data_IF_342977884765
#
_entry.id   IF_342977884765
#
_cell.length_a   1.000
_cell.length_b   1.000
_cell.length_c   1.000
_cell.angle_alpha   90.00
_cell.angle_beta   90.00
_cell.angle_gamma   90.00
#
_symmetry.space_group_name_H-M   'P 1'
#
loop_
_entity.id
_entity.type
_entity.pdbx_description
1 polymer ?
#
# COMPACT_ATOMS: atom_id res chain seq x y z
N UNK A 1 -4.49 -8.53 33.65
CA UNK A 1 -3.86 -9.22 32.25
C UNK A 1 -2.57 -10.27 32.54
N UNK A 2 -2.48 -10.93 31.67
CA UNK A 2 -1.08 -12.01 31.48
C UNK A 2 -1.77 -12.63 30.25
N UNK A 3 -0.42 -13.15 29.62
CA UNK A 3 0.64 -12.23 29.15
C UNK A 3 1.15 -12.19 27.28
N UNK A 4 1.79 -11.10 27.36
CA UNK A 4 1.84 -10.83 25.87
C UNK A 4 2.29 -11.72 25.31
N UNK A 5 2.29 -11.87 23.87
CA UNK A 5 3.65 -12.92 22.86
C UNK A 5 4.94 -12.09 22.57
N UNK A 6 5.74 -13.16 22.83
CA UNK A 6 6.99 -12.65 22.65
C UNK A 6 7.62 -12.86 21.17
N UNK A 7 8.63 -11.99 20.80
CA UNK A 7 9.87 -12.09 19.66
C UNK A 7 10.66 -11.23 19.67
N UNK A 8 11.62 -11.63 20.25
CA UNK A 8 13.25 -11.18 20.47
C UNK A 8 14.04 -10.28 19.61
N UNK A 9 14.81 -9.75 19.94
CA UNK A 9 16.04 -10.01 20.49
C UNK A 9 16.78 -8.43 21.57
N UNK A 10 17.75 -8.78 22.83
CA UNK A 10 18.01 -7.99 23.45
C UNK A 10 19.49 -7.47 23.40
N UNK A 11 20.11 -6.45 24.04
CA UNK A 11 22.02 -6.64 24.65
C UNK A 11 22.04 -5.83 25.65
N UNK A 12 21.93 -6.30 27.08
CA UNK A 12 23.11 -5.49 28.21
C UNK A 12 23.43 -4.09 28.45
N UNK A 13 23.66 -3.79 29.98
CA UNK A 13 24.23 -3.65 30.79
C UNK A 13 23.90 -2.70 32.10
N UNK A 14 24.74 -3.21 33.34
CA UNK A 14 24.24 -3.53 34.28
C UNK A 14 24.69 -2.55 35.61
N UNK A 15 23.96 -2.20 37.04
CA UNK A 15 24.24 -1.99 37.97
C UNK A 15 23.68 -1.45 38.94
N UNK A 16 23.60 -0.71 40.25
CA UNK A 16 23.04 -1.29 41.19
C UNK A 16 22.54 -0.14 42.46
N UNK A 17 21.84 -1.05 43.20
CA UNK A 17 21.17 -0.55 44.66
C UNK A 17 19.90 -0.06 44.49
N UNK A 18 19.03 -0.55 45.45
CA UNK A 18 19.06 -0.71 47.08
C UNK A 18 17.74 -1.61 47.79
N UNK A 19 18.03 -2.15 49.26
CA UNK A 19 17.31 -2.99 49.08
C UNK A 19 15.90 -2.45 49.98
N UNK A 20 15.26 -4.06 50.79
CA UNK A 20 13.98 -3.85 51.22
C UNK A 20 12.61 -4.11 50.49
N UNK A 21 11.72 -5.10 51.43
CA UNK A 21 11.60 -5.94 52.28
C UNK A 21 10.85 -7.48 51.76
N UNK A 22 11.21 -8.76 52.09
CA UNK A 22 10.80 -9.61 51.70
C UNK A 22 8.83 -9.86 52.06
N UNK A 23 8.02 -9.66 51.39
CA UNK A 23 6.94 -9.82 51.49
C UNK A 23 6.54 -10.91 50.70
N UNK A 24 6.36 -12.42 51.15
CA UNK A 24 5.49 -13.58 51.11
C UNK A 24 5.17 -14.20 49.48
N UNK A 25 5.54 -15.24 49.42
CA UNK A 25 4.81 -16.15 48.90
C UNK A 25 3.34 -16.59 48.78
N UNK A 26 2.26 -15.64 48.68
CA UNK A 26 1.38 -15.71 48.07
C UNK A 26 1.06 -16.78 46.53
N UNK A 27 0.78 -18.23 46.94
CA UNK A 27 0.49 -18.82 45.71
C UNK A 27 -0.12 -18.23 44.40
N UNK A 28 0.32 -18.88 43.15
CA UNK A 28 -0.17 -18.78 41.84
C UNK A 28 -1.47 -19.49 42.53
N UNK A 29 -2.92 -18.84 43.04
CA UNK A 29 -3.85 -19.69 42.27
C UNK A 29 -4.11 -20.22 40.85
N UNK A 30 -3.78 -21.14 40.45
CA UNK A 30 -3.96 -21.78 39.63
C UNK A 30 -5.41 -21.79 39.20
N UNK A 31 -5.68 -20.59 38.52
CA UNK A 31 -6.84 -19.90 38.14
C UNK A 31 -7.37 -21.57 37.21
N UNK A 32 -8.18 -22.12 37.14
CA UNK A 32 -9.50 -23.24 36.64
C UNK A 32 -9.73 -22.86 35.51
N UNK A 33 -9.57 -22.76 34.24
CA UNK A 33 -10.09 -22.49 32.95
C UNK A 33 -11.06 -23.74 32.26
N UNK A 34 -11.78 -23.63 31.45
CA UNK A 34 -12.48 -23.98 30.72
C UNK A 34 -13.23 -25.38 31.23
N UNK A 35 -13.89 -25.81 30.78
CA UNK A 35 -14.73 -27.06 31.56
C UNK A 35 -14.79 -28.31 31.79
N UNK A 36 -13.90 -28.62 31.61
CA UNK A 36 -12.47 -29.52 32.24
C UNK A 36 -12.04 -29.23 33.47
N UNK A 37 -12.31 -27.68 34.16
CA UNK A 37 -11.14 -27.38 35.27
C UNK A 37 -9.94 -27.86 35.40
N UNK A 38 -8.86 -28.12 34.27
CA UNK A 38 -7.80 -28.38 34.78
C UNK A 38 -6.97 -27.15 34.39
N UNK A 39 -5.56 -27.63 35.02
CA UNK A 39 -4.53 -26.22 35.02
C UNK A 39 -3.92 -25.80 33.70
N UNK A 40 -3.92 -24.87 33.60
CA UNK A 40 -3.32 -23.98 32.01
C UNK A 40 -2.27 -24.92 31.67
N UNK A 41 -2.06 -25.54 29.91
CA UNK A 41 -1.18 -25.66 29.48
C UNK A 41 -0.98 -25.26 28.24
N UNK A 42 0.71 -24.93 28.10
CA UNK A 42 0.74 -23.94 26.52
C UNK A 42 0.92 -24.82 25.76
N UNK A 43 0.66 -25.95 25.60
CA UNK A 43 0.77 -26.63 24.62
C UNK A 43 -0.97 -26.54 24.06
N UNK A 44 -1.39 -26.32 24.35
CA UNK A 44 -3.30 -26.43 24.67
C UNK A 44 -3.52 -25.41 24.19
N UNK A 45 -4.40 -25.30 22.46
CA UNK A 45 -4.55 -24.06 22.33
C UNK A 45 -6.50 -23.91 22.83
N UNK A 46 -6.44 -22.56 23.04
CA UNK A 46 -7.51 -22.06 23.83
C UNK A 46 -8.03 -20.90 22.99
N UNK A 47 -9.68 -20.87 23.48
CA UNK A 47 -10.15 -19.37 23.27
C UNK A 47 -10.92 -19.04 24.05
N UNK A 48 -11.24 -17.37 23.72
CA UNK A 48 -11.76 -16.82 25.24
C UNK A 48 -13.63 -16.76 24.48
N UNK A 49 -14.59 -16.75 24.97
CA UNK A 49 -15.97 -16.48 24.74
C UNK A 49 -16.08 -14.80 25.10
N UNK A 50 -16.87 -14.62 23.84
CA UNK A 50 -16.84 -13.08 23.67
C UNK A 50 -18.64 -12.98 24.33
N UNK A 51 -18.77 -13.40 25.63
CA UNK A 51 -20.15 -13.45 26.25
C UNK A 51 -19.97 -13.28 27.62
N UNK A 52 -18.99 -14.13 28.06
CA UNK A 52 -18.53 -14.32 29.49
C UNK A 52 -17.38 -14.36 29.79
N UNK A 53 -15.98 -13.91 28.81
CA UNK A 53 -14.70 -13.47 28.94
C UNK A 53 -14.06 -14.96 29.86
N UNK A 54 -14.73 -16.44 29.64
CA UNK A 54 -13.95 -17.49 29.99
C UNK A 54 -13.33 -17.99 29.28
N UNK A 55 -11.89 -18.65 29.41
CA UNK A 55 -11.15 -19.65 27.90
C UNK A 55 -11.40 -20.88 28.15
N UNK A 56 -12.05 -21.55 27.43
CA UNK A 56 -12.02 -23.00 26.80
C UNK A 56 -10.99 -23.35 26.01
N UNK A 57 -10.44 -25.19 26.26
CA UNK A 57 -9.83 -25.41 25.11
C UNK A 57 -10.23 -25.64 23.97
N UNK A 58 -10.17 -25.59 22.80
CA UNK A 58 -10.89 -25.75 21.51
C UNK A 58 -11.43 -27.44 21.45
N UNK A 59 -10.15 -28.18 21.56
CA UNK A 59 -10.89 -29.89 22.14
C UNK A 59 -11.65 -29.66 22.83
N UNK A 60 -12.07 -29.37 24.03
CA UNK A 60 -12.99 -29.47 24.92
C UNK A 60 -14.39 -28.44 24.45
N UNK A 61 -14.08 -28.15 23.35
CA UNK A 61 -15.49 -27.28 23.41
C UNK A 61 -16.16 -27.79 21.24
N UNK A 62 -15.36 -28.81 21.33
CA UNK A 62 -15.32 -29.67 19.94
C UNK A 62 -14.77 -28.61 18.88
N UNK A 63 -14.09 -27.90 18.85
CA UNK A 63 -13.56 -27.05 17.50
C UNK A 63 -12.08 -27.24 17.39
N UNK A 64 -11.84 -28.11 15.74
CA UNK A 64 -10.62 -28.47 15.44
C UNK A 64 -9.91 -26.93 15.53
N UNK A 65 -8.58 -27.53 15.67
CA UNK A 65 -7.20 -26.59 16.32
C UNK A 65 -7.14 -25.60 14.90
N UNK A 66 -6.77 -26.34 13.50
CA UNK A 66 -6.87 -25.13 12.31
C UNK A 66 -7.75 -24.72 11.87
N UNK A 67 -9.19 -24.73 12.58
CA UNK A 67 -10.06 -23.56 12.47
C UNK A 67 -10.50 -22.41 13.79
N UNK A 68 -9.59 -22.74 14.53
CA UNK A 68 -9.57 -21.61 15.45
C UNK A 68 -9.57 -20.02 14.56
N UNK A 69 -8.79 -20.12 13.80
CA UNK A 69 -8.61 -18.60 13.09
C UNK A 69 -9.38 -17.89 12.39
N UNK A 70 -10.64 -19.22 11.86
CA UNK A 70 -12.26 -18.64 11.06
C UNK A 70 -12.60 -18.22 12.03
N UNK A 71 -12.81 -18.44 13.44
CA UNK A 71 -13.54 -17.78 14.63
C UNK A 71 -13.76 -16.11 14.13
N UNK A 72 -15.33 -15.56 14.15
CA UNK A 72 -15.73 -14.18 14.19
C UNK A 72 -16.06 -13.91 15.48
N UNK A 73 -16.67 -14.47 15.55
CA UNK A 73 -17.40 -14.70 17.71
C UNK A 73 -17.84 -16.07 18.07
N UNK A 74 -16.92 -16.35 19.25
CA UNK A 74 -16.87 -17.00 19.86
C UNK A 74 -18.03 -17.13 21.19
N UNK A 75 -18.91 -18.13 21.53
CA UNK A 75 -20.06 -18.11 21.83
C UNK A 75 -19.74 -19.69 22.94
N UNK A 76 -19.26 -19.89 24.09
CA UNK A 76 -19.56 -21.11 24.64
C UNK A 76 -20.55 -21.66 24.56
N UNK A 77 -20.88 -22.92 24.69
CA UNK A 77 -21.89 -23.61 24.73
C UNK A 77 -22.98 -23.48 26.26
N UNK A 78 -21.74 -22.89 27.54
CA UNK A 78 -22.84 -22.90 28.86
C UNK A 78 -23.41 -21.25 28.79
N UNK A 79 -22.91 -20.44 27.45
CA UNK A 79 -23.68 -19.09 27.25
C UNK A 79 -25.12 -19.43 26.42
N UNK A 80 -24.99 -20.39 25.17
CA UNK A 80 -26.18 -20.60 24.57
C UNK A 80 -26.77 -21.62 25.72
N UNK A 81 -26.95 -22.24 26.05
CA UNK A 81 -27.31 -23.20 27.18
C UNK A 81 -28.47 -21.88 28.19
N UNK A 82 -27.86 -21.57 28.93
CA UNK A 82 -27.96 -20.44 29.82
C UNK A 82 -29.24 -19.17 29.42
N UNK A 83 -29.14 -18.94 28.22
CA UNK A 83 -30.45 -17.90 27.53
C UNK A 83 -30.80 -18.83 26.08
N UNK A 84 -31.61 -19.21 26.27
CA UNK A 84 -32.56 -20.37 25.09
C UNK A 84 -33.75 -19.32 24.40
N UNK A 85 -33.68 -18.04 24.87
CA UNK A 85 -34.56 -16.80 24.20
C UNK A 85 -33.44 -16.18 23.70
N UNK A 86 -32.63 -16.13 23.02
CA UNK A 86 -31.22 -15.08 22.84
C UNK A 86 -30.74 -16.27 21.30
N UNK A 87 -30.69 -15.43 20.50
CA UNK A 87 -30.04 -16.30 19.11
C UNK A 87 -28.63 -16.42 19.13
N UNK A 88 -27.98 -16.59 20.46
CA UNK A 88 -26.78 -16.88 20.81
C UNK A 88 -25.84 -17.97 19.69
N UNK A 89 -25.29 -17.54 18.89
CA UNK A 89 -24.15 -18.79 18.24
C UNK A 89 -22.84 -18.49 17.78
N UNK A 90 -21.65 -19.09 17.64
CA UNK A 90 -20.39 -18.85 17.49
C UNK A 90 -20.79 -18.29 16.26
N UNK A 91 -19.86 -17.41 15.36
CA UNK A 91 -19.68 -16.95 14.07
C UNK A 91 -18.81 -17.25 13.62
N UNK A 92 -18.28 -17.12 11.72
CA UNK A 92 -17.16 -17.51 11.15
C UNK A 92 -16.72 -16.71 9.89
N UNK A 93 -15.81 -16.78 9.71
CA UNK A 93 -15.28 -15.88 8.91
C UNK A 93 -14.97 -17.24 7.65
N UNK A 94 -15.02 -16.56 6.49
CA UNK A 94 -15.05 -17.57 4.91
C UNK A 94 -13.60 -18.36 5.38
N UNK A 95 -13.31 -19.24 4.93
CA UNK A 95 -12.16 -19.69 4.79
C UNK A 95 -11.59 -19.04 3.47
N UNK A 96 -10.53 -19.25 3.22
CA UNK A 96 -9.61 -19.16 1.78
C UNK A 96 -10.08 -20.24 0.50
N UNK A 97 -10.57 -20.13 -0.06
CA UNK A 97 -11.17 -20.96 -1.10
C UNK A 97 -10.10 -21.54 -2.18
N UNK A 98 -8.37 -20.83 -1.86
CA UNK A 98 -7.55 -22.24 -2.23
C UNK A 98 -7.50 -23.54 -1.13
N UNK A 99 -7.93 -23.76 0.11
CA UNK A 99 -7.79 -24.64 0.76
C UNK A 99 -9.18 -25.26 0.86
N UNK A 100 -10.28 -24.68 0.71
CA UNK A 100 -11.31 -25.08 0.31
C UNK A 100 -11.63 -26.08 -0.89
N UNK A 101 -10.66 -25.66 -1.77
CA UNK A 101 -10.53 -26.47 -3.29
C UNK A 101 -9.50 -27.32 -3.19
N UNK A 102 -8.43 -27.91 -2.46
CA UNK A 102 -7.42 -28.51 -2.02
C UNK A 102 -8.63 -30.02 -2.07
N UNK A 103 -8.42 -31.27 -3.05
CA UNK A 103 -8.08 -32.82 -2.97
C UNK A 103 -8.80 -32.87 -1.39
N UNK A 104 -8.42 -32.57 -0.24
CA UNK A 104 -8.29 -33.09 1.18
C UNK A 104 -8.68 -31.65 1.79
N UNK A 105 -9.61 -30.72 1.81
CA UNK A 105 -9.95 -29.84 2.30
C UNK A 105 -9.55 -29.65 4.17
N UNK A 106 -9.63 -30.67 4.63
CA UNK A 106 -9.60 -30.65 6.41
C UNK A 106 -8.02 -31.14 6.43
N UNK A 107 -6.84 -31.73 5.60
CA UNK A 107 -5.69 -31.76 5.76
C UNK A 107 -5.10 -30.53 6.61
N UNK A 108 -3.77 -30.97 7.23
CA UNK A 108 -3.25 -29.86 7.41
C UNK A 108 -2.40 -29.24 6.33
N UNK A 109 -2.36 -29.98 5.21
CA UNK A 109 -1.65 -29.63 4.14
C UNK A 109 -2.39 -28.01 3.50
N UNK A 110 -3.57 -28.37 3.52
CA UNK A 110 -4.71 -27.51 3.08
C UNK A 110 -5.09 -26.10 3.68
N UNK A 111 -4.92 -24.90 2.84
CA UNK A 111 -5.33 -23.85 3.59
C UNK A 111 -6.23 -23.19 4.69
N UNK A 112 -5.76 -22.77 5.75
CA UNK A 112 -7.03 -22.95 6.72
C UNK A 112 -7.63 -21.61 7.46
N UNK A 113 -6.65 -20.41 6.78
CA UNK A 113 -6.83 -19.23 7.03
C UNK A 113 -8.03 -18.36 6.77
N UNK A 114 -8.50 -17.46 6.80
CA UNK A 114 -9.22 -16.89 6.94
C UNK A 114 -9.39 -15.96 5.43
N UNK A 115 -10.51 -15.97 4.57
CA UNK A 115 -10.40 -15.33 3.23
C UNK A 115 -10.14 -13.75 3.63
N UNK A 116 -9.81 -12.68 2.77
CA UNK A 116 -10.06 -11.17 3.07
C UNK A 116 -11.95 -10.81 2.54
N UNK A 117 -12.22 -11.37 2.86
CA UNK A 117 -14.07 -11.00 2.88
C UNK A 117 -14.57 -10.62 1.17
N UNK A 118 -14.80 -9.12 1.69
CA UNK A 118 -15.54 -8.22 0.38
C UNK A 118 -13.67 -8.32 -0.54
N UNK A 119 -12.91 -8.04 -0.24
CA UNK A 119 -11.75 -7.76 -1.41
C UNK A 119 -10.70 -9.03 -1.82
N UNK A 120 -10.97 -10.48 -1.62
CA UNK A 120 -10.87 -11.51 -1.93
C UNK A 120 -11.61 -12.68 -1.45
N UNK A 121 -11.34 -13.32 -2.07
CA UNK A 121 -12.11 -14.97 -1.78
C UNK A 121 -10.78 -15.88 -1.00
N UNK A 122 -8.95 -15.36 -1.27
CA UNK A 122 -8.36 -15.96 -0.61
C UNK A 122 -7.55 -15.16 0.56
N UNK A 123 -6.97 -15.84 1.01
CA UNK A 123 -6.43 -15.35 2.44
C UNK A 123 -4.79 -14.23 1.83
N UNK A 124 -4.19 -14.79 1.14
CA UNK A 124 -3.63 -14.19 0.31
C UNK A 124 -3.29 -14.09 -1.18
N UNK A 125 -2.83 -13.44 -2.37
CA UNK A 125 -2.40 -13.71 -3.81
C UNK A 125 -1.79 -14.67 -3.85
N UNK A 126 -0.53 -15.04 -3.73
CA UNK A 126 -0.12 -16.34 -3.33
C UNK A 126 -1.71 -17.76 -3.51
N UNK A 127 -2.34 -17.43 -2.35
CA UNK A 127 -3.26 -18.76 -2.66
C UNK A 127 -3.80 -18.68 -3.99
N UNK A 128 -4.66 -16.96 -4.23
CA UNK A 128 -5.26 -16.74 -5.12
C UNK A 128 -4.40 -17.49 -6.72
N UNK A 129 -3.12 -17.19 -6.80
CA UNK A 129 -2.53 -17.68 -7.67
C UNK A 129 -2.54 -19.35 -8.02
N UNK A 130 -1.99 -19.74 -6.67
CA UNK A 130 -1.85 -21.57 -6.62
C UNK A 130 -2.77 -22.24 -6.80
N UNK A 131 -4.49 -21.56 -6.48
CA UNK A 131 -5.97 -22.04 -7.07
C UNK A 131 -6.11 -21.79 -8.82
N UNK A 132 -5.72 -20.55 -9.17
CA UNK A 132 -5.63 -20.39 -10.14
C UNK A 132 -4.96 -21.48 -11.37
N UNK A 133 -3.80 -21.63 -11.09
CA UNK A 133 -2.52 -22.40 -11.21
C UNK A 133 -3.39 -24.03 -11.51
N UNK A 134 -3.99 -24.28 -10.49
CA UNK A 134 -4.49 -25.89 -10.14
C UNK A 134 -5.63 -25.75 -11.07
N UNK A 135 -6.79 -24.73 -11.32
CA UNK A 135 -7.54 -24.59 -12.42
C UNK A 135 -7.10 -24.58 -13.69
N UNK A 136 -5.93 -23.93 -13.97
CA UNK A 136 -5.76 -24.25 -15.26
C UNK A 136 -5.22 -25.04 -15.28
N UNK A 137 -4.40 -26.20 -14.84
CA UNK A 137 -4.30 -27.44 -14.68
C UNK A 137 -5.26 -28.39 -15.35
N UNK A 138 -6.31 -28.73 -14.31
CA UNK A 138 -7.53 -28.98 -14.43
C UNK A 138 -8.03 -28.80 -15.65
N UNK A 139 -8.15 -27.62 -16.04
CA UNK A 139 -8.68 -27.20 -17.75
C UNK A 139 -7.93 -28.23 -18.90
N UNK A 140 -6.62 -27.65 -18.79
CA UNK A 140 -5.67 -28.34 -19.66
C UNK A 140 -6.15 -30.19 -19.55
N UNK A 141 -6.33 -30.54 -18.44
CA UNK A 141 -6.26 -32.01 -18.65
C UNK A 141 -7.75 -32.43 -19.06
N UNK A 142 -8.68 -31.25 -18.97
CA UNK A 142 -9.99 -31.48 -20.13
C UNK A 142 -10.06 -31.13 -21.48
N UNK A 143 -8.61 -30.93 -22.06
CA UNK A 143 -8.41 -30.78 -23.42
C UNK A 143 -8.35 -29.35 -23.67
N UNK A 144 -8.01 -28.05 -22.59
CA UNK A 144 -7.83 -26.83 -22.79
C UNK A 144 -6.22 -26.59 -22.81
N UNK A 145 -6.23 -25.65 -24.10
CA UNK A 145 -4.25 -25.28 -24.86
C UNK A 145 -4.08 -24.11 -23.82
N UNK A 146 -3.30 -24.41 -23.39
CA UNK A 146 -2.63 -23.35 -22.60
C UNK A 146 -1.90 -22.37 -23.06
N UNK A 147 -1.40 -22.49 -24.35
CA UNK A 147 -0.74 -21.70 -24.78
C UNK A 147 -1.49 -20.46 -25.69
N UNK A 148 -3.05 -20.78 -25.95
CA UNK A 148 -4.10 -19.77 -26.68
C UNK A 148 -4.86 -19.12 -25.58
N UNK A 149 -4.07 -19.76 -24.05
CA UNK A 149 -4.98 -18.81 -22.97
C UNK A 149 -4.63 -17.41 -22.60
N UNK A 150 -3.20 -17.28 -22.68
CA UNK A 150 -3.30 -16.07 -22.76
C UNK A 150 -4.10 -14.94 -23.48
N UNK A 151 -3.66 -15.63 -25.12
CA UNK A 151 -4.55 -14.46 -25.98
C UNK A 151 -6.01 -14.35 -25.58
N UNK A 152 -6.75 -14.87 -24.54
CA UNK A 152 -7.83 -14.38 -24.38
C UNK A 152 -8.28 -13.95 -23.54
N UNK A 153 -6.64 -13.80 -22.64
CA UNK A 153 -6.75 -13.02 -20.76
C UNK A 153 -6.02 -11.88 -20.92
N UNK A 154 -5.37 -11.59 -22.51
CA UNK A 154 -4.23 -10.59 -21.79
C UNK A 154 -4.37 -9.30 -21.81
N UNK A 155 -6.30 -9.20 -22.32
CA UNK A 155 -7.00 -7.76 -22.20
C UNK A 155 -7.98 -7.86 -20.89
N UNK A 156 -7.76 -8.61 -20.21
CA UNK A 156 -8.47 -8.74 -18.86
C UNK A 156 -7.99 -7.28 -17.83
N UNK A 157 -8.78 -6.64 -17.57
CA UNK A 157 -8.76 -5.90 -16.18
C UNK A 157 -9.20 -6.37 -15.21
N UNK A 158 -8.69 -5.89 -14.08
CA UNK A 158 -9.31 -6.64 -12.51
C UNK A 158 -10.35 -5.70 -12.50
N UNK A 159 -11.58 -6.55 -12.42
CA UNK A 159 -12.79 -6.27 -11.58
C UNK A 159 -12.51 -5.67 -10.91
N UNK A 160 -13.43 -3.94 -10.97
CA UNK A 160 -13.07 -2.86 -9.84
C UNK A 160 -14.80 -2.91 -8.88
N UNK A 161 -14.61 -3.43 -7.99
CA UNK A 161 -15.84 -3.06 -7.26
C UNK A 161 -16.74 -2.17 -7.58
N UNK A 162 -18.08 -2.48 -7.56
CA UNK A 162 -18.70 -0.62 -7.88
C UNK A 162 -19.65 -0.92 -6.70
N UNK A 163 -19.79 0.39 -6.25
CA UNK A 163 -20.77 0.99 -5.40
C UNK A 163 -21.35 1.69 -6.04
N UNK A 164 -22.74 1.13 -5.81
CA UNK A 164 -23.75 1.61 -6.64
C UNK A 164 -24.82 2.56 -5.30
N UNK A 165 -24.86 3.76 -5.62
CA UNK A 165 -26.12 3.96 -4.76
C UNK A 165 -27.72 3.58 -5.09
N UNK A 166 -28.07 3.07 -4.44
CA UNK A 166 -29.46 2.55 -4.57
C UNK A 166 -30.67 3.23 -3.66
N UNK A 167 -31.65 3.42 -4.05
CA UNK A 167 -33.61 3.43 -3.48
C UNK A 167 -33.82 2.39 -2.83
N UNK A 168 -33.85 2.31 -1.87
CA UNK A 168 -34.95 1.08 -1.10
C UNK A 168 -36.34 1.87 -1.54
N UNK A 169 -37.21 0.64 -2.09
CA UNK A 169 -38.62 0.87 -2.89
C UNK A 169 -39.69 -0.48 -1.98
N UNK A 170 -38.75 -0.83 -1.19
CA UNK A 170 -40.00 -2.38 -0.23
C UNK A 170 -39.03 -2.75 0.90
N UNK A 171 -39.22 -2.58 2.06
CA UNK A 171 -38.51 -2.91 3.18
C UNK A 171 -39.38 -4.63 3.95
N UNK A 172 -40.48 -4.37 2.75
CA UNK A 172 -40.96 -5.71 3.43
C UNK A 172 -40.90 -7.38 2.83
N UNK A 173 -40.19 -6.64 2.00
CA UNK A 173 -40.04 -8.15 0.71
C UNK A 173 -38.78 -9.25 1.73
N UNK A 174 -39.62 -10.90 1.96
CA UNK A 174 -38.98 -11.75 2.54
C UNK A 174 -37.92 -11.82 1.81
N UNK A 175 -37.55 -11.59 0.83
CA UNK A 175 -36.09 -11.90 0.06
C UNK A 175 -35.54 -10.98 0.18
N UNK A 176 -35.32 -9.80 1.34
CA UNK A 176 -34.58 -8.64 0.68
C UNK A 176 -34.96 -7.09 -0.28
N UNK A 177 -34.83 -6.54 0.44
CA UNK A 177 -35.54 -5.06 0.09
C UNK A 177 -35.02 -4.68 -1.25
N UNK A 178 -36.50 -4.77 -2.06
CA UNK A 178 -36.01 -3.94 -3.59
C UNK A 178 -35.64 -2.82 -3.77
N UNK A 179 -34.31 -2.98 -4.91
CA UNK A 179 -33.49 -1.88 -4.92
C UNK A 179 -33.32 -1.30 -6.17
N UNK A 180 -33.68 0.01 -6.40
CA UNK A 180 -33.97 1.27 -7.55
C UNK A 180 -32.19 1.50 -7.68
N UNK A 181 -31.59 1.08 -8.54
CA UNK A 181 -29.90 1.83 -8.77
C UNK A 181 -29.79 2.84 -9.24
N UNK A 182 -29.03 4.20 -8.64
CA UNK A 182 -28.81 5.22 -9.03
C UNK A 182 -28.14 5.39 -9.70
N UNK A 183 -27.85 5.66 -11.29
CA UNK A 183 -27.04 6.14 -12.52
C UNK A 183 -26.12 6.89 -11.84
N UNK A 184 -24.85 7.21 -11.63
CA UNK A 184 -23.60 8.09 -11.17
C UNK A 184 -23.87 9.09 -12.42
N UNK A 185 -23.72 10.30 -11.72
CA UNK A 185 -23.62 11.45 -13.01
C UNK A 185 -22.73 11.88 -13.75
N UNK A 186 -21.35 11.31 -13.28
CA UNK A 186 -20.17 11.61 -13.41
C UNK A 186 -19.29 10.34 -13.99
N UNK A 187 -18.65 10.67 -15.18
CA UNK A 187 -18.38 9.11 -15.89
C UNK A 187 -16.94 8.52 -15.22
N UNK A 188 -16.95 7.14 -15.17
CA UNK A 188 -15.43 7.01 -14.88
C UNK A 188 -14.38 7.55 -14.73
N UNK A 189 -14.23 8.60 -16.48
CA UNK A 189 -13.01 9.12 -16.78
C UNK A 189 -13.25 10.26 -15.91
N UNK A 190 -13.67 11.35 -15.98
CA UNK A 190 -13.88 11.89 -15.39
C UNK A 190 -13.41 12.67 -14.20
N UNK A 191 -14.01 11.37 -13.40
CA UNK A 191 -13.82 11.12 -11.76
C UNK A 191 -12.31 10.52 -11.70
N UNK A 192 -11.96 10.25 -12.35
CA UNK A 192 -10.38 9.74 -12.85
C UNK A 192 -9.22 10.60 -13.32
N UNK A 193 -10.03 11.73 -13.96
CA UNK A 193 -9.21 13.06 -14.30
C UNK A 193 -9.17 13.82 -13.41
N UNK A 194 -10.41 14.14 -12.56
CA UNK A 194 -10.12 14.74 -11.59
C UNK A 194 -9.33 14.43 -10.12
N UNK A 195 -8.98 13.27 -10.15
CA UNK A 195 -8.29 12.58 -9.03
C UNK A 195 -7.02 12.74 -9.71
N UNK A 196 -6.76 12.54 -10.86
CA UNK A 196 -4.88 12.73 -11.33
C UNK A 196 -4.69 13.99 -11.42
N UNK A 197 -5.61 14.81 -11.51
CA UNK A 197 -5.38 16.49 -11.24
C UNK A 197 -5.42 17.20 -10.27
N UNK A 198 -6.42 16.44 -9.22
CA UNK A 198 -5.51 16.63 -7.76
C UNK A 198 -4.61 16.58 -7.27
N UNK A 199 -4.33 15.25 -7.72
CA UNK A 199 -3.04 14.68 -7.32
C UNK A 199 -1.73 15.46 -7.97
N UNK A 200 -1.49 16.10 -9.33
CA UNK A 200 -0.99 16.75 -9.65
C UNK A 200 -0.08 18.46 -9.17
N UNK A 201 -1.12 18.47 -8.61
CA UNK A 201 -1.72 20.04 -8.18
C UNK A 201 -0.82 19.88 -6.63
N UNK A 202 -0.57 18.47 -5.97
CA UNK A 202 -0.24 18.37 -4.66
C UNK A 202 1.36 17.80 -4.73
N UNK A 203 1.61 17.09 -6.00
CA UNK A 203 2.66 16.83 -6.30
C UNK A 203 3.51 18.31 -6.76
N UNK A 204 3.31 19.18 -7.51
CA UNK A 204 3.55 20.60 -7.93
C UNK A 204 3.78 21.26 -6.72
N UNK A 205 3.11 21.42 -5.67
CA UNK A 205 3.00 22.21 -4.13
C UNK A 205 4.63 21.40 -3.83
N UNK A 206 4.87 20.21 -3.16
CA UNK A 206 5.82 19.55 -2.91
C UNK A 206 6.72 19.51 -3.73
N UNK A 207 6.63 19.61 -5.01
CA UNK A 207 8.21 19.90 -5.64
C UNK A 207 8.78 21.81 -5.72
N UNK A 208 7.93 22.72 -5.54
CA UNK A 208 8.10 24.05 -5.21
C UNK A 208 8.44 24.29 -3.78
N UNK A 209 7.85 23.55 -2.79
CA UNK A 209 8.63 23.51 -1.18
C UNK A 209 9.93 23.16 -0.84
N UNK A 210 9.82 21.75 -1.68
CA UNK A 210 11.54 21.06 -2.08
C UNK A 210 12.53 21.05 -3.00
N UNK A 211 11.95 22.57 -3.87
CA UNK A 211 13.00 23.43 -4.33
C UNK A 211 13.41 24.49 -3.70
N UNK A 212 12.07 25.23 -2.58
CA UNK A 212 12.89 26.26 -1.74
C UNK A 212 13.64 25.69 -0.42
N UNK A 213 13.74 24.30 -0.27
CA UNK A 213 14.78 23.70 0.90
C UNK A 213 15.99 23.56 -0.29
N UNK A 214 16.37 23.21 -1.19
CA UNK A 214 17.43 23.00 -2.28
C UNK A 214 18.01 24.41 -2.28
N UNK A 215 17.06 25.71 -2.33
CA UNK A 215 18.03 26.68 -2.98
C UNK A 215 18.71 27.32 -1.53
N UNK A 216 18.03 27.14 -0.37
CA UNK A 216 18.76 26.75 1.03
C UNK A 216 20.33 26.11 1.06
N UNK A 217 20.36 25.03 0.73
CA UNK A 217 21.19 24.12 0.45
C UNK A 217 22.24 24.53 -0.92
N UNK A 218 21.66 25.13 -1.99
CA UNK A 218 22.79 26.04 -2.42
C UNK A 218 23.41 27.54 -2.35
N UNK A 219 22.47 27.79 -1.53
CA UNK A 219 23.21 28.42 -0.51
C UNK A 219 24.28 28.70 0.52
N UNK A 220 24.04 27.39 1.26
CA UNK A 220 25.27 26.66 2.18
C UNK A 220 26.55 26.30 1.87
N UNK A 221 26.27 25.77 0.64
CA UNK A 221 27.13 25.20 -0.59
C UNK A 221 28.10 26.79 -0.98
N UNK A 222 27.22 28.15 -1.45
CA UNK A 222 28.11 28.70 -1.38
C UNK A 222 28.91 29.68 -0.73
N UNK A 223 27.88 30.14 0.70
CA UNK A 223 29.05 30.57 2.04
C UNK A 223 29.93 29.49 2.63
N UNK A 224 29.93 28.32 2.23
CA UNK A 224 30.92 27.24 2.74
C UNK A 224 32.26 27.68 2.25
N UNK A 225 31.58 28.12 0.67
CA UNK A 225 32.95 27.80 -0.54
C UNK A 225 33.42 29.07 -0.18
N UNK A 226 33.29 30.04 0.46
CA UNK A 226 33.24 31.75 0.27
C UNK A 226 34.16 31.68 1.74
N UNK A 227 33.81 31.31 2.77
CA UNK A 227 34.19 30.65 3.98
C UNK A 227 35.72 30.33 4.38
N UNK A 228 35.91 29.07 3.38
CA UNK A 228 37.35 28.43 3.08
C UNK A 228 38.13 29.08 2.22
N UNK A 229 37.67 29.93 1.18
CA UNK A 229 38.31 30.81 0.01
C UNK A 229 38.91 31.84 1.22
N UNK A 230 38.17 32.97 2.41
CA UNK A 230 38.73 33.48 2.77
C UNK A 230 40.01 33.07 4.36
N UNK A 231 39.26 31.79 4.54
CA UNK A 231 40.32 31.52 5.67
C UNK A 231 41.40 30.81 5.24
N UNK A 232 41.69 30.45 3.55
CA UNK A 232 42.97 30.36 2.66
C UNK A 232 43.82 31.56 2.55
N UNK A 233 42.70 33.03 2.54
CA UNK A 233 43.61 34.13 2.37
C UNK A 233 43.83 35.12 3.03
N UNK A 234 43.60 34.60 4.70
CA UNK A 234 44.08 35.59 6.00
C UNK A 234 44.41 34.17 6.29
N UNK A 235 45.64 33.46 6.33
CA UNK A 235 45.83 31.92 6.49
C UNK A 235 45.67 31.58 8.32
N UNK A 236 44.21 32.13 8.54
CA UNK A 236 43.49 31.79 9.90
C UNK A 236 42.57 30.82 10.27
N UNK A 237 42.42 30.52 10.90
CA UNK A 237 41.14 29.22 10.92
C UNK A 237 39.72 29.63 10.48
N UNK A 238 39.14 31.25 9.99
CA UNK A 238 38.10 31.57 9.14
C UNK A 238 36.92 30.92 9.33
N UNK A 239 36.02 30.14 10.58
CA UNK A 239 35.32 29.12 10.86
C UNK A 239 34.77 30.87 10.71
N UNK A 240 33.58 31.01 9.90
CA UNK A 240 32.29 31.60 10.11
C UNK A 240 30.96 31.14 11.31
N UNK A 241 30.32 32.08 12.05
CA UNK A 241 29.52 31.33 12.90
C UNK A 241 28.11 31.32 11.55
N UNK A 242 27.95 32.42 11.27
CA UNK A 242 26.65 31.78 10.05
C UNK A 242 26.58 30.75 9.22
N UNK A 243 27.46 29.72 9.02
CA UNK A 243 27.09 29.04 8.93
C UNK A 243 26.54 27.54 9.78
N UNK A 244 26.11 27.88 10.59
CA UNK A 244 25.25 27.65 11.49
C UNK A 244 23.88 28.15 11.29
N UNK A 245 23.50 29.15 10.34
CA UNK A 245 22.11 29.50 10.11
C UNK A 245 21.19 28.17 9.57
N UNK A 246 20.18 28.25 10.65
CA UNK A 246 19.07 28.02 10.46
C UNK A 246 17.95 28.23 8.88
N UNK A 247 17.20 27.56 8.53
CA UNK A 247 16.38 27.62 7.24
C UNK A 247 16.11 29.27 7.31
N UNK A 248 15.18 29.56 8.45
CA UNK A 248 14.82 30.87 8.50
C UNK A 248 15.57 31.82 8.55
N UNK A 249 16.99 31.64 9.32
CA UNK A 249 17.93 32.86 9.46
C UNK A 249 18.50 32.71 7.83
N UNK A 250 18.60 31.88 6.68
CA UNK A 250 19.19 31.85 5.68
C UNK A 250 18.10 33.20 4.99
N UNK A 251 17.07 32.73 5.26
CA UNK A 251 15.61 33.30 4.63
C UNK A 251 15.98 34.42 4.66
N UNK A 252 15.71 35.17 6.32
CA UNK A 252 16.02 36.35 6.11
C UNK A 252 17.13 37.14 5.95
N UNK A 253 18.81 36.57 6.36
CA UNK A 253 19.59 36.94 6.33
C UNK A 253 20.80 37.05 4.97
N UNK A 254 20.37 35.57 4.27
CA UNK A 254 21.21 35.31 3.60
C UNK A 254 21.86 35.48 2.40
N UNK A 255 20.64 37.11 1.47
CA UNK A 255 21.53 37.65 0.88
C UNK A 255 22.83 38.75 1.57
N UNK A 256 22.20 38.95 2.19
CA UNK A 256 23.41 39.58 3.25
C UNK A 256 24.64 39.15 3.50
N UNK A 257 24.57 37.89 4.13
CA UNK A 257 25.98 37.36 4.14
C UNK A 257 26.89 37.18 2.61
N UNK A 258 25.97 36.88 1.93
CA UNK A 258 26.61 36.84 0.25
C UNK A 258 27.47 38.22 0.35
N UNK A 259 26.80 39.05 0.05
CA UNK A 259 27.21 40.45 -0.17
C UNK A 259 28.47 41.12 1.14
N UNK A 260 28.30 40.03 2.41
CA UNK A 260 29.49 40.80 3.27
C UNK A 260 30.95 40.31 2.55
N UNK A 261 30.83 38.94 1.85
CA UNK A 261 31.63 38.45 1.31
C UNK A 261 32.65 39.19 0.48
N UNK A 262 31.73 39.81 -0.95
CA UNK A 262 32.36 40.32 -1.94
C UNK A 262 32.76 41.70 -1.14
N UNK A 263 31.65 42.31 -0.43
CA UNK A 263 32.27 43.80 0.21
C UNK A 263 33.19 43.71 0.95
N UNK A 264 33.98 42.52 1.79
CA UNK A 264 35.54 42.52 2.62
C UNK A 264 36.44 42.35 1.79
N UNK A 265 36.44 42.39 -0.30
CA UNK A 265 36.96 42.70 -0.87
C UNK A 265 37.55 44.20 -1.25
N UNK A 266 36.73 44.90 -1.07
CA UNK A 266 36.96 46.59 -1.14
C UNK A 266 37.01 47.45 -0.18
N UNK A 267 38.79 47.40 -0.37
CA UNK A 267 39.17 48.22 0.60
C UNK A 267 38.74 49.58 0.39
N UNK A 268 37.72 49.72 1.50
CA UNK A 268 37.47 51.43 1.50
C UNK A 268 37.01 51.72 2.65
N UNK A 269 37.90 52.18 3.73
CA UNK A 269 37.89 53.30 4.72
C UNK A 269 36.89 53.32 5.80
N UNK A 270 36.87 53.12 6.54
CA UNK A 270 36.99 53.09 8.10
C UNK A 270 35.56 53.63 8.35
N UNK A 271 34.82 52.99 8.89
CA UNK A 271 33.66 53.18 10.00
C UNK A 271 33.34 52.06 10.49
N UNK A 272 34.32 52.05 11.77
CA UNK A 272 33.81 50.87 12.90
C UNK A 272 32.90 50.90 13.38
N UNK A 273 31.72 50.07 13.59
CA UNK A 273 30.41 50.12 14.40
C UNK A 273 30.37 48.23 14.55
N UNK A 274 31.44 48.06 16.07
CA UNK A 274 30.89 46.81 16.97
C UNK A 274 29.99 45.82 16.48
N UNK A 275 30.70 45.38 15.42
CA UNK A 275 30.55 43.80 14.40
C UNK A 275 31.30 43.37 15.90
N UNK A 276 30.97 42.03 16.42
CA UNK A 276 31.51 40.76 16.82
C UNK A 276 32.26 39.90 15.26
N UNK A 277 33.58 39.78 15.10
CA UNK A 277 34.00 39.41 14.17
C UNK A 277 32.80 37.53 14.27
N UNK A 278 32.80 37.81 13.30
CA UNK A 278 32.37 36.39 12.71
C UNK A 278 32.47 35.63 12.46
N UNK A 279 33.85 35.44 12.44
CA UNK A 279 34.85 34.19 11.92
C UNK A 279 35.87 34.66 12.95
N UNK A 280 36.19 33.43 13.07
CA UNK A 280 37.05 32.89 14.00
C UNK A 280 38.47 33.07 13.66
N UNK A 281 39.40 34.12 14.43
CA UNK A 281 40.78 34.77 13.90
C UNK A 281 41.36 33.84 14.69
N UNK A 282 41.21 32.53 15.09
CA UNK A 282 42.42 31.75 15.63
C UNK A 282 43.49 31.07 14.40
N UNK A 283 44.14 30.64 14.98
CA UNK A 283 45.42 29.66 14.52
C UNK A 283 44.50 28.91 12.85
N UNK A 284 45.28 28.82 11.89
CA UNK A 284 45.51 27.89 10.87
C UNK A 284 44.42 26.33 11.44
N UNK A 285 45.19 25.93 12.02
CA UNK A 285 44.82 24.31 13.26
C UNK A 285 44.35 24.95 14.24
N UNK A 286 43.20 25.33 14.33
CA UNK A 286 42.40 26.08 15.40
C UNK A 286 41.09 24.45 16.32
N UNK A 287 42.17 23.92 17.70
CA UNK A 287 41.54 22.99 18.50
C UNK A 287 39.25 23.14 18.53
N UNK A 288 39.00 24.38 18.17
CA UNK A 288 37.90 24.41 18.71
C UNK A 288 37.30 24.26 17.13
N UNK A 289 37.31 24.50 15.67
CA UNK A 289 36.98 24.14 14.49
C UNK A 289 37.94 23.45 13.97
N UNK A 290 38.34 22.49 14.65
CA UNK A 290 39.50 21.13 13.70
C UNK A 290 37.91 20.68 12.81
N UNK A 291 39.00 20.64 11.59
CA UNK A 291 38.36 20.16 10.18
C UNK A 291 37.00 20.81 9.73
N UNK A 292 36.74 21.89 10.35
CA UNK A 292 35.33 22.60 9.80
C UNK A 292 34.55 22.57 8.75
N UNK A 293 35.93 23.01 7.38
CA UNK A 293 36.17 22.89 6.39
C UNK A 293 35.33 21.80 5.74
N UNK A 294 35.89 20.66 5.96
CA UNK A 294 35.72 18.92 5.46
C UNK A 294 34.32 18.72 6.09
N UNK A 295 33.96 19.12 7.40
CA UNK A 295 32.48 18.77 7.93
C UNK A 295 31.57 19.07 7.15
N UNK A 296 31.48 20.55 6.47
CA UNK A 296 30.60 21.35 6.38
C UNK A 296 30.98 21.09 4.69
N UNK A 297 31.75 20.98 4.01
CA UNK A 297 31.25 20.41 2.66
C UNK A 297 30.90 19.13 2.60
N UNK A 298 31.17 18.24 3.58
CA UNK A 298 30.42 16.82 3.48
C UNK A 298 28.68 17.11 3.65
N UNK A 299 28.17 17.63 4.91
CA UNK A 299 27.16 17.66 4.91
C UNK A 299 26.44 18.72 3.73
N UNK A 300 26.93 19.62 2.96
CA UNK A 300 25.95 20.08 1.95
C UNK A 300 25.93 19.30 1.20
N UNK A 301 27.20 18.59 0.18
CA UNK A 301 26.76 17.56 -0.61
C UNK A 301 25.67 16.47 -0.33
N UNK A 302 25.89 16.19 0.90
CA UNK A 302 24.63 14.73 1.36
C UNK A 302 23.27 15.39 1.45
N UNK A 303 22.93 16.70 1.78
CA UNK A 303 22.22 17.69 1.78
C UNK A 303 21.42 17.87 0.62
N UNK A 304 22.45 18.13 -0.59
CA UNK A 304 22.33 18.26 -1.80
C UNK A 304 22.04 16.77 -2.40
N UNK A 305 22.47 15.98 -2.51
CA UNK A 305 22.22 14.49 -3.01
C UNK A 305 20.82 14.02 -2.32
N UNK A 306 20.89 14.32 -1.00
CA UNK A 306 19.59 13.68 -0.77
C UNK A 306 18.00 14.69 -1.57
N UNK A 307 18.19 15.93 -1.56
CA UNK A 307 17.15 16.60 -1.95
C UNK A 307 17.32 16.77 -3.57
N UNK A 308 17.90 16.40 -4.34
CA UNK A 308 18.48 16.16 -5.80
C UNK A 308 17.36 14.74 -6.13
N UNK A 309 17.90 13.92 -5.51
CA UNK A 309 17.16 12.26 -5.50
C UNK A 309 15.51 12.42 -5.13
N UNK A 310 15.68 13.37 -4.64
CA UNK A 310 13.64 13.32 -3.95
C UNK A 310 12.99 14.40 -5.11
N UNK A 311 13.82 15.16 -5.58
CA UNK A 311 13.04 15.91 -6.89
C UNK A 311 12.96 15.19 -7.91
N UNK A 312 14.00 14.30 -8.60
CA UNK A 312 14.19 13.77 -9.56
C UNK A 312 12.84 12.14 -9.52
N UNK A 313 12.44 12.06 -8.13
CA UNK A 313 11.09 11.00 -7.87
C UNK A 313 9.86 11.86 -8.12
N UNK A 314 9.76 13.35 -7.79
CA UNK A 314 9.02 13.80 -8.01
C UNK A 314 8.29 14.06 -9.25
N UNK A 315 9.73 14.31 -10.00
CA UNK A 315 9.32 14.53 -11.30
C UNK A 315 9.44 13.71 -12.44
N UNK A 316 9.53 12.29 -11.94
CA UNK A 316 9.13 11.26 -12.31
C UNK A 316 7.43 10.72 -12.59
N UNK A 317 7.22 10.91 -11.19
CA UNK A 317 6.05 10.61 -10.78
C UNK A 317 4.84 11.67 -11.28
N UNK A 318 5.48 12.81 -12.02
CA UNK A 318 4.65 13.93 -12.12
C UNK A 318 4.31 13.73 -13.72
N UNK A 319 5.71 13.21 -14.57
CA UNK A 319 5.70 12.69 -16.42
C UNK A 319 4.18 11.27 -15.85
N UNK A 320 4.71 10.69 -15.46
CA UNK A 320 3.61 9.35 -14.92
C UNK A 320 1.97 9.85 -15.21
N UNK A 321 2.01 10.87 -14.06
CA UNK A 321 0.40 10.98 -14.27
C UNK A 321 0.08 12.11 -15.11
N UNK A 322 1.19 13.21 -15.79
CA UNK A 322 0.64 13.55 -16.98
C UNK A 322 0.10 12.92 -17.96
N UNK A 323 1.16 11.97 -18.12
CA UNK A 323 0.78 10.92 -19.41
C UNK A 323 -0.40 9.94 -19.08
N UNK A 324 -0.88 9.59 -17.71
CA UNK A 324 -2.16 9.26 -17.50
C UNK A 324 -3.19 9.56 -18.08
N UNK A 325 -2.91 11.08 -17.46
CA UNK A 325 -4.02 12.10 -18.15
C UNK A 325 -4.80 12.39 -19.75
N UNK A 326 -3.21 12.71 -20.17
CA UNK A 326 -3.51 12.00 -21.94
C UNK A 326 -4.36 11.12 -22.41
N UNK A 327 -3.38 9.90 -21.91
CA UNK A 327 -3.97 8.38 -22.06
C UNK A 327 -5.79 8.38 -21.90
N UNK A 328 -5.98 9.04 -20.71
CA UNK A 328 -7.25 8.97 -20.77
C UNK A 328 -8.25 10.05 -21.65
N UNK A 329 -7.26 11.31 -22.11
CA UNK A 329 -8.10 12.44 -22.32
C UNK A 329 -8.26 11.98 -23.78
N UNK A 330 -6.95 11.03 -25.00
CA UNK A 330 -6.78 10.75 -25.98
C UNK A 330 -6.77 9.10 -26.24
N UNK A 331 -7.39 8.70 -26.20
CA UNK A 331 -7.67 7.00 -25.89
C UNK A 331 -7.63 6.39 -27.36
N UNK A 332 -6.85 7.28 -28.51
CA UNK A 332 -6.90 6.87 -29.78
C UNK A 332 -5.50 6.79 -30.37
N UNK A 333 -4.42 7.39 -29.21
CA UNK A 333 -2.93 6.85 -29.66
C UNK A 333 -2.38 5.87 -29.24
N UNK A 334 -2.91 5.14 -28.50
CA UNK A 334 -2.68 3.70 -28.38
C UNK A 334 -3.15 2.85 -29.40
N UNK A 335 -4.44 3.08 -30.01
CA UNK A 335 -5.01 2.55 -30.99
C UNK A 335 -3.56 2.25 -32.84
N UNK A 336 -3.40 3.71 -32.62
CA UNK A 336 -2.59 3.92 -34.09
C UNK A 336 -0.82 3.44 -33.45
N UNK A 337 -0.76 3.16 -32.36
CA UNK A 337 0.93 2.82 -31.67
C UNK A 337 1.18 1.13 -32.25
N UNK A 338 -0.30 0.78 -31.97
CA UNK A 338 -0.67 -0.96 -32.00
C UNK A 338 -0.48 -1.41 -33.24
N UNK A 339 -0.59 -0.47 -34.43
CA UNK A 339 -0.85 -0.78 -35.98
C UNK A 339 0.93 -0.88 -36.29
N UNK A 340 1.48 -0.36 -35.82
CA UNK A 340 3.09 0.05 -36.30
C UNK A 340 3.51 -1.53 -35.89
N UNK A 341 3.63 -2.00 -35.35
CA UNK A 341 4.62 -3.49 -35.03
C UNK A 341 3.36 -4.66 -35.65
N UNK A 342 2.86 -4.33 -36.92
CA UNK A 342 2.58 -5.77 -37.85
C UNK A 342 3.61 -5.90 -39.21
N UNK A 343 4.63 -6.20 -39.22
CA UNK A 343 5.04 -6.71 -40.68
C UNK A 343 3.89 -6.55 -41.52
N UNK A 344 3.94 -6.22 -42.85
CA UNK A 344 3.45 -6.00 -44.11
C UNK A 344 3.59 -6.81 -44.99
N UNK A 345 2.83 -8.14 -45.87
CA UNK A 345 2.75 -8.37 -46.91
C UNK A 345 1.28 -9.53 -47.38
N UNK A 346 1.01 -9.46 -48.50
CA UNK A 346 0.25 -8.90 -49.33
C UNK A 346 -0.85 -9.93 -49.37
N UNK A 347 -1.66 -8.97 -50.31
CA UNK A 347 -3.26 -9.54 -50.69
C UNK A 347 -3.71 -10.85 -51.43
N UNK A 348 -4.48 -11.33 -51.52
CA UNK A 348 -5.78 -11.82 -52.78
C UNK A 348 -6.67 -12.73 -51.85
N UNK A 349 -7.96 -12.39 -52.09
CA UNK A 349 -9.24 -12.56 -52.06
C UNK A 349 -9.70 -14.08 -52.77
N UNK A 350 -10.52 -14.67 -52.46
CA UNK A 350 -11.97 -14.48 -52.75
C UNK A 350 -13.05 -14.88 -51.95
N UNK A 351 -14.02 -14.09 -51.97
CA UNK A 351 -15.43 -13.94 -51.33
C UNK A 351 -15.87 -14.98 -51.75
N UNK A 352 -17.05 -15.47 -50.78
CA UNK A 352 -17.84 -16.70 -50.79
C UNK A 352 -18.43 -16.12 -49.73
N UNK A 353 -19.86 -15.77 -49.94
CA UNK A 353 -21.22 -15.69 -49.18
C UNK A 353 -21.78 -17.41 -49.29
N UNK A 354 -22.73 -17.56 -47.54
CA UNK A 354 -22.90 -18.70 -47.49
C UNK A 354 -23.73 -18.40 -46.46
N UNK A 355 -24.65 -17.45 -45.98
CA UNK A 355 -26.09 -17.62 -45.30
C UNK A 355 -27.36 -18.73 -45.69
N UNK A 356 -27.18 -20.11 -45.20
CA UNK A 356 -27.87 -21.01 -45.34
C UNK A 356 -28.71 -20.95 -44.49
N UNK A 357 -30.03 -20.57 -44.03
CA UNK A 357 -31.08 -20.94 -43.19
C UNK A 357 -32.07 -21.84 -43.20
N UNK A 358 -32.22 -23.03 -42.52
CA UNK A 358 -33.55 -23.55 -42.34
C UNK A 358 -34.65 -22.96 -41.88
N UNK A 359 -35.41 -23.07 -43.04
CA UNK A 359 -36.87 -22.84 -42.73
C UNK A 359 -37.87 -24.87 -43.92
N UNK A 360 -39.14 -24.95 -43.32
CA UNK A 360 -39.30 -26.13 -44.10
C UNK A 360 -40.89 -25.78 -44.41
N UNK A 361 -41.72 -26.05 -45.63
CA UNK A 361 -42.86 -26.27 -45.87
C UNK A 361 -42.72 -27.09 -47.26
N UNK A 362 -43.73 -28.26 -47.31
CA UNK A 362 -45.04 -27.92 -47.31
C UNK A 362 -45.82 -28.60 -49.22
N UNK A 363 -45.85 -29.77 -49.06
CA UNK A 363 -46.43 -29.77 -50.74
C UNK A 363 -47.51 -29.62 -50.63
N UNK A 364 -48.58 -29.19 -51.14
CA UNK A 364 -50.10 -29.14 -51.08
C UNK A 364 -50.20 -29.14 -52.91
N UNK A 365 -50.55 -30.51 -53.74
CA UNK A 365 -50.86 -30.21 -54.80
C UNK A 365 -52.45 -30.53 -54.49
N UNK A 366 -52.63 -29.72 -55.66
CA UNK A 366 -54.41 -29.84 -56.49
C UNK A 366 -54.68 -29.52 -57.55
N UNK A 367 -55.18 -30.34 -58.32
CA UNK A 367 -56.26 -30.56 -59.28
C UNK A 367 -56.54 -31.76 -59.84
N UNK A 368 -57.24 -32.70 -60.33
CA UNK A 368 -57.72 -32.90 -60.93
C UNK A 368 -59.48 -33.83 -61.00
N UNK A 369 -60.30 -33.04 -61.91
CA UNK A 369 -61.72 -33.66 -61.60
C UNK A 369 -62.19 -33.37 -63.09
N UNK A 370 -62.96 -34.03 -64.07
CA UNK A 370 -63.37 -34.23 -64.79
C UNK A 370 -64.13 -35.63 -65.03
N UNK A 371 -65.34 -35.84 -64.53
CA UNK A 371 -66.37 -36.60 -65.78
C UNK A 371 -66.28 -37.39 -66.08
N UNK A 372 -67.07 -38.76 -66.16
CA UNK A 372 -68.74 -39.08 -65.86
C UNK A 372 -69.03 -40.18 -65.76
N UNK A 373 -69.90 -40.57 -64.79
CA UNK A 373 -71.07 -41.20 -64.74
C UNK A 373 -71.84 -41.21 -63.94
#
# INVERSE_FOLDING_TARGET
MPPGTNSAPGSENKAPGETEPDVGEEGTEDKLYCVCKTKYDDEKVMIACDRCDEWYHTSCVHMPDLEVDLVDQFICPLCVERNPHLDLRTTWKRRCLNGLKQRDPNSPEACHKPARGAFSKYCSDECGVQYMHMRISLWVDNGGNRDRLWDTVKGAERREGVVASARILDIKAEDGAALAIIPPKITKADRELARLRARLDALVQKREALKAEMDVVAWREKVTELAIQHADTIEQCGWDQRLCFGDEEVAEFGASVLESYEEGQADVDGTQQEEAEWWCTGKKKCDRHSGWQKLRIAEVEFDKEIKDQALQKLTKLEREIRKRVEDILDPQVHLSNAKILEPSSPLSRPTVNGLSKHKPNGDLRKKGKKKKE
#
